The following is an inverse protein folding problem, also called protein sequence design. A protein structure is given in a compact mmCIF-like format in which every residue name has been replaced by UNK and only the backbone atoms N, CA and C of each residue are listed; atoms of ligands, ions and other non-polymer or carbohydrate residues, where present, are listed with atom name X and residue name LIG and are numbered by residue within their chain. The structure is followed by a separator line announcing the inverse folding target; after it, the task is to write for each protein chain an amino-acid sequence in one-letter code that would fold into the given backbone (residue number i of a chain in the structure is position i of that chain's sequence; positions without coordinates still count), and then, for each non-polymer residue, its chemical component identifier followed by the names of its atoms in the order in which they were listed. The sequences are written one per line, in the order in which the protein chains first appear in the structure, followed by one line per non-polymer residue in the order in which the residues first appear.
data_IF_912340779519
#
_entry.id   IF_912340779519
#
_cell.length_a   1.000
_cell.length_b   1.000
_cell.length_c   1.000
_cell.angle_alpha   90.00
_cell.angle_beta   90.00
_cell.angle_gamma   90.00
#
_symmetry.space_group_name_H-M   'P 1'
#
loop_
_entity.id
_entity.type
_entity.pdbx_description
1 polymer ?
#
# COMPACT_ATOMS: atom_id res chain seq x y z
N UNK A 1 -15.55 21.11 0.80
CA UNK A 1 -14.31 20.65 0.73
C UNK A 1 -13.28 21.47 1.65
N UNK A 2 -12.85 20.51 2.49
CA UNK A 2 -12.14 21.34 3.51
C UNK A 2 -10.67 21.30 3.76
N UNK A 3 -10.04 20.53 2.91
CA UNK A 3 -8.75 19.73 2.83
C UNK A 3 -8.62 20.37 1.81
N UNK A 4 -7.25 21.49 1.78
CA UNK A 4 -6.24 21.94 0.88
C UNK A 4 -5.77 20.83 -0.26
N UNK A 5 -5.54 20.77 -1.17
CA UNK A 5 -4.97 19.59 -2.57
C UNK A 5 -4.42 20.44 -3.18
N UNK A 6 -4.16 21.73 -2.99
CA UNK A 6 -3.68 22.65 -4.10
C UNK A 6 -2.08 21.89 -4.13
N UNK A 7 -1.09 21.26 -3.56
CA UNK A 7 -0.15 20.43 -3.74
C UNK A 7 0.00 19.39 -4.56
N UNK A 8 -1.50 18.30 -4.84
CA UNK A 8 -1.61 17.04 -5.48
C UNK A 8 -2.21 17.83 -6.67
N UNK A 9 -3.47 19.27 -6.89
CA UNK A 9 -3.69 19.19 -8.17
C UNK A 9 -2.49 20.06 -8.96
N UNK A 10 -1.15 20.54 -8.20
CA UNK A 10 -0.39 21.26 -9.03
C UNK A 10 0.90 20.45 -9.73
N UNK A 11 0.98 19.07 -8.49
CA UNK A 11 1.95 18.07 -9.06
C UNK A 11 2.02 17.83 -10.16
N UNK A 12 2.61 17.66 -11.60
CA UNK A 12 2.10 17.30 -12.75
C UNK A 12 2.51 15.70 -12.90
N UNK A 13 2.70 14.60 -12.13
CA UNK A 13 3.40 13.52 -11.95
C UNK A 13 1.37 12.68 -11.62
N UNK A 14 1.18 13.61 -10.96
CA UNK A 14 -0.60 13.20 -10.05
C UNK A 14 -1.19 13.36 -11.00
N UNK A 15 -1.40 15.02 -11.35
CA UNK A 15 -2.57 15.14 -12.55
C UNK A 15 -2.30 14.06 -13.52
N UNK A 16 -0.98 13.92 -14.46
CA UNK A 16 -0.95 12.98 -15.77
C UNK A 16 -1.78 11.85 -15.14
N UNK A 17 -1.55 11.00 -13.60
CA UNK A 17 -1.93 9.61 -13.42
C UNK A 17 -3.30 10.04 -13.33
N UNK A 18 -4.09 11.10 -12.62
CA UNK A 18 -5.65 10.96 -12.77
C UNK A 18 -6.19 11.27 -13.65
N UNK A 19 -5.75 12.00 -14.54
CA UNK A 19 -6.45 12.12 -16.24
C UNK A 19 -6.51 10.83 -17.23
N UNK A 20 -5.39 9.92 -17.15
CA UNK A 20 -5.45 8.73 -17.52
C UNK A 20 -6.21 7.28 -16.64
N UNK A 21 -6.62 7.65 -15.63
CA UNK A 21 -7.86 6.88 -15.10
C UNK A 21 -8.95 6.96 -15.63
N UNK A 22 -9.47 5.51 -15.46
CA UNK A 22 -9.02 4.18 -15.22
C UNK A 22 -7.83 3.34 -16.01
N UNK A 23 -7.77 4.18 -16.84
CA UNK A 23 -7.25 2.73 -18.72
C UNK A 23 -5.85 2.35 -17.94
N UNK A 24 -4.69 3.79 -17.39
CA UNK A 24 -3.73 3.71 -17.16
C UNK A 24 -3.58 2.69 -15.84
N UNK A 25 -4.59 2.60 -15.26
CA UNK A 25 -4.05 1.56 -14.40
C UNK A 25 -4.20 0.14 -14.35
N UNK A 26 -5.70 0.09 -15.41
CA UNK A 26 -6.11 -1.42 -15.84
C UNK A 26 -5.15 -1.81 -16.77
N UNK A 27 -4.54 -0.65 -17.76
CA UNK A 27 -3.15 -1.56 -18.59
C UNK A 27 -2.01 -1.87 -18.28
N UNK A 28 -1.55 -1.08 -16.69
CA UNK A 28 -0.11 -1.73 -15.69
C UNK A 28 -0.53 -2.71 -15.15
N UNK A 29 -1.76 -3.08 -14.55
CA UNK A 29 -1.93 -3.77 -13.77
C UNK A 29 -2.77 -5.48 -14.16
N UNK A 30 -3.36 -4.91 -15.26
CA UNK A 30 -3.66 -6.59 -15.99
C UNK A 30 -3.26 -6.81 -17.30
N UNK A 31 -3.27 -5.71 -18.54
CA UNK A 31 -2.80 -6.20 -20.14
C UNK A 31 -1.32 -6.29 -19.77
N UNK A 32 -0.53 -5.38 -19.19
CA UNK A 32 0.80 -5.10 -19.24
C UNK A 32 1.53 -6.60 -18.58
N UNK A 33 1.31 -7.80 -17.27
CA UNK A 33 1.19 -8.86 -17.35
C UNK A 33 1.04 -9.70 -17.94
N UNK A 34 -0.05 -9.63 -18.70
CA UNK A 34 -0.64 -10.56 -19.66
C UNK A 34 0.41 -10.56 -20.99
N UNK A 35 0.72 -9.63 -21.28
CA UNK A 35 1.74 -8.94 -22.51
C UNK A 35 2.97 -10.04 -21.82
N UNK A 36 3.62 -9.84 -20.87
CA UNK A 36 4.95 -10.75 -20.26
C UNK A 36 4.42 -12.46 -20.31
N UNK A 37 3.09 -12.48 -19.50
CA UNK A 37 2.71 -13.95 -19.79
C UNK A 37 2.51 -14.85 -21.21
N UNK A 38 2.60 -13.83 -22.13
CA UNK A 38 2.52 -14.38 -23.59
C UNK A 38 3.99 -14.64 -23.67
N UNK A 39 4.94 -13.45 -23.42
CA UNK A 39 6.35 -13.66 -24.34
C UNK A 39 6.81 -14.70 -23.02
N UNK A 40 6.80 -15.12 -22.01
CA UNK A 40 7.55 -16.34 -20.86
C UNK A 40 7.16 -17.15 -21.23
N UNK A 41 5.90 -17.18 -21.21
CA UNK A 41 4.91 -18.41 -20.49
C UNK A 41 4.38 -18.68 -21.94
N UNK A 42 3.96 -18.08 -23.29
CA UNK A 42 3.57 -18.36 -24.29
C UNK A 42 1.92 -18.13 -23.82
N UNK A 43 1.59 -17.91 -23.25
CA UNK A 43 -0.25 -17.85 -22.69
C UNK A 43 -0.12 -16.11 -22.14
N UNK A 44 -0.74 -15.57 -22.69
CA UNK A 44 -1.56 -13.88 -22.31
C UNK A 44 -2.24 -14.00 -21.47
N UNK A 45 -3.22 -15.17 -21.00
CA UNK A 45 -4.27 -15.41 -19.66
C UNK A 45 -3.65 -16.03 -18.35
N UNK A 46 -2.57 -16.73 -18.66
CA UNK A 46 -1.45 -16.78 -17.61
C UNK A 46 -0.95 -15.53 -16.55
N UNK A 47 -0.35 -14.64 -17.70
CA UNK A 47 -0.22 -13.11 -17.28
C UNK A 47 -1.44 -12.86 -16.34
N UNK A 48 -2.26 -12.63 -17.38
CA UNK A 48 -3.45 -11.41 -17.06
C UNK A 48 -4.16 -12.00 -15.76
N UNK A 49 -4.55 -13.30 -15.62
CA UNK A 49 -5.07 -13.61 -14.20
C UNK A 49 -4.17 -14.11 -13.10
N UNK A 50 -3.25 -14.61 -13.07
CA UNK A 50 -1.87 -14.71 -12.24
C UNK A 50 -1.24 -13.37 -11.49
N UNK A 51 -0.69 -13.39 -12.82
CA UNK A 51 0.32 -12.11 -12.10
C UNK A 51 -0.70 -10.60 -12.38
N UNK A 52 -1.40 -10.37 -13.34
CA UNK A 52 -2.46 -9.54 -12.95
C UNK A 52 -3.53 -9.71 -11.87
N UNK A 53 -4.13 -10.21 -12.20
CA UNK A 53 -5.19 -10.25 -10.95
C UNK A 53 -5.90 -11.11 -9.34
N UNK A 54 -4.74 -12.03 -9.48
CA UNK A 54 -4.65 -12.82 -8.51
C UNK A 54 -3.40 -12.11 -7.33
N UNK A 55 -2.75 -11.46 -8.09
CA UNK A 55 -1.54 -10.26 -7.83
C UNK A 55 -2.15 -9.39 -6.61
N UNK A 56 -2.79 -8.67 -7.77
CA UNK A 56 -3.99 -7.31 -7.24
C UNK A 56 -4.66 -7.66 -6.54
N UNK A 57 -5.64 -8.89 -6.19
CA UNK A 57 -6.23 -9.57 -5.13
C UNK A 57 -5.38 -9.53 -3.85
N UNK A 58 -4.37 -10.03 -3.85
CA UNK A 58 -3.90 -10.46 -2.82
C UNK A 58 -3.01 -8.75 -1.57
N UNK A 59 -2.31 -8.28 -2.86
CA UNK A 59 -2.33 -6.49 -2.58
C UNK A 59 -3.36 -6.06 -1.97
N UNK A 60 -4.49 -6.00 -2.09
CA UNK A 60 -5.88 -5.66 -1.84
C UNK A 60 -5.68 -6.15 -0.40
N UNK A 61 -5.85 -7.38 -0.33
CA UNK A 61 -5.98 -7.63 0.66
C UNK A 61 -4.86 -7.15 1.72
N UNK A 62 -3.69 -7.59 1.26
CA UNK A 62 -2.51 -7.13 2.49
C UNK A 62 -2.88 -5.43 2.71
N UNK A 63 -3.20 -4.80 1.33
CA UNK A 63 -3.62 -3.37 1.99
C UNK A 63 -4.39 -2.82 2.80
N UNK A 64 -5.95 -3.74 3.18
CA UNK A 64 -7.23 -3.70 3.77
C UNK A 64 -6.45 -4.08 4.76
N UNK A 65 -5.14 -4.92 5.39
CA UNK A 65 -5.19 -5.16 6.80
C UNK A 65 -4.67 -4.24 7.50
N UNK A 66 -4.07 -2.83 6.95
CA UNK A 66 -4.18 -1.83 7.39
C UNK A 66 -5.20 -1.38 7.94
N UNK A 67 -6.33 -1.20 7.71
CA UNK A 67 -7.27 -0.44 8.04
C UNK A 67 -8.17 -1.57 8.80
N UNK A 68 -8.14 -2.75 8.86
CA UNK A 68 -8.78 -3.50 9.86
C UNK A 68 -7.98 -3.89 10.47
N UNK A 69 -6.85 -5.35 10.33
CA UNK A 69 -6.52 -5.90 11.61
C UNK A 69 -5.52 -4.61 12.42
N UNK A 70 -4.89 -3.34 11.75
CA UNK A 70 -3.96 -2.68 12.87
C UNK A 70 -4.66 -1.45 13.53
N UNK A 71 -6.46 -1.74 13.10
CA UNK A 71 -7.14 -0.76 14.04
C UNK A 71 -7.32 -1.52 15.32
N UNK A 72 -7.38 -3.29 14.89
CA UNK A 72 -8.67 -4.21 16.36
C UNK A 72 -7.23 -5.00 17.00
N UNK A 73 -6.67 -5.15 16.32
CA UNK A 73 -5.32 -6.55 16.82
C UNK A 73 -4.07 -5.63 16.60
N UNK A 74 -3.41 -5.46 18.28
CA UNK A 74 -2.00 -4.81 18.72
C UNK A 74 -2.02 -3.50 19.84
N UNK A 75 -1.11 -3.79 19.88
CA UNK A 75 -0.42 -2.82 20.73
C UNK A 75 -0.47 -1.36 20.79
N UNK A 76 -0.79 -0.52 21.98
CA UNK A 76 -1.65 0.93 21.50
C UNK A 76 -0.25 1.99 22.46
N UNK A 77 1.09 1.81 22.34
CA UNK A 77 2.02 2.58 23.23
C UNK A 77 1.97 4.43 23.11
N UNK A 78 1.96 4.19 21.74
CA UNK A 78 1.90 6.16 21.85
C UNK A 78 0.53 6.46 21.83
N UNK A 79 -0.93 6.40 21.46
CA UNK A 79 -1.92 6.97 21.76
C UNK A 79 -3.02 5.59 22.28
N UNK A 80 -3.16 5.50 23.52
CA UNK A 80 -3.56 4.21 24.43
C UNK A 80 -5.42 4.52 24.25
N UNK A 81 -5.74 5.69 24.14
CA UNK A 81 -7.25 6.39 23.38
C UNK A 81 -7.64 5.55 22.53
N UNK A 82 -6.91 5.42 21.17
CA UNK A 82 -7.38 5.95 20.19
C UNK A 82 -7.18 3.90 19.42
N UNK A 83 -8.37 3.78 18.27
CA UNK A 83 -8.21 2.63 17.94
C UNK A 83 -6.68 2.01 17.39
N UNK A 84 -5.87 2.45 16.15
CA UNK A 84 -4.62 2.49 15.56
C UNK A 84 -3.76 1.78 16.81
N UNK A 85 -3.43 0.82 15.98
CA UNK A 85 -2.21 -0.36 16.88
C UNK A 85 -1.04 -0.84 16.29
N UNK A 86 0.11 -0.82 16.82
CA UNK A 86 1.19 -1.72 16.27
C UNK A 86 0.54 -3.43 16.13
N UNK A 87 1.08 -3.77 15.10
CA UNK A 87 0.72 -4.62 14.45
C UNK A 87 2.09 -5.37 13.52
N UNK A 88 2.56 -6.19 13.88
CA UNK A 88 3.72 -7.13 13.38
C UNK A 88 3.37 -7.75 12.02
N UNK A 89 2.16 -8.63 12.16
CA UNK A 89 1.74 -9.13 11.28
C UNK A 89 1.24 -8.29 10.08
N UNK A 90 0.52 -7.04 10.02
CA UNK A 90 0.57 -5.70 9.20
C UNK A 90 1.19 -5.07 8.53
N UNK A 91 2.37 -5.67 9.38
CA UNK A 91 3.72 -4.66 9.25
C UNK A 91 4.33 -5.61 8.13
N UNK A 92 4.33 -7.06 8.57
CA UNK A 92 4.85 -8.15 7.48
C UNK A 92 3.88 -7.94 6.17
N UNK A 93 2.73 -7.96 6.08
CA UNK A 93 1.99 -7.93 4.74
C UNK A 93 1.98 -7.16 3.99
N UNK A 94 2.00 -5.74 4.59
CA UNK A 94 2.02 -4.48 4.25
C UNK A 94 3.23 -3.83 4.02
N UNK A 95 4.65 -4.49 3.94
CA UNK A 95 5.81 -4.28 3.97
C UNK A 95 5.98 -2.91 5.03
N UNK A 96 5.89 -3.29 5.81
CA UNK A 96 5.70 -1.78 6.82
C UNK A 96 4.96 -0.96 7.28
N UNK A 97 3.79 -0.70 6.96
CA UNK A 97 2.15 -0.02 6.71
C UNK A 97 1.44 -0.62 8.22
N UNK A 98 2.60 -1.68 9.35
CA UNK A 98 1.95 -1.94 10.56
C UNK A 98 2.24 -1.39 11.84
N UNK A 99 2.79 0.16 11.91
CA UNK A 99 3.64 0.81 12.73
C UNK A 99 2.69 1.49 12.87
N UNK A 100 1.01 1.22 13.30
CA UNK A 100 0.00 2.30 12.94
C UNK A 100 -0.92 3.30 14.34
N UNK A 101 0.32 2.67 15.06
CA UNK A 101 -0.60 3.68 16.37
C UNK A 101 0.72 4.61 16.17
N UNK A 102 2.11 4.87 16.07
CA UNK A 102 3.05 5.63 15.80
C UNK A 102 2.91 6.33 14.20
N UNK A 103 2.42 5.60 13.26
CA UNK A 103 1.40 6.19 12.07
C UNK A 103 0.51 7.47 12.37
N UNK A 104 -0.46 6.93 12.87
CA UNK A 104 -1.64 8.15 13.42
C UNK A 104 -0.83 8.84 14.45
N UNK A 105 -0.05 8.77 15.29
CA UNK A 105 0.08 9.94 16.41
C UNK A 105 1.41 10.78 15.87
N UNK A 106 2.36 10.50 14.81
CA UNK A 106 3.28 11.25 14.00
C UNK A 106 3.19 10.89 12.57
N UNK A 107 2.36 11.80 11.82
CA UNK A 107 1.40 11.23 10.44
C UNK A 107 2.94 11.56 9.38
N UNK A 108 3.32 12.68 10.10
CA UNK A 108 4.55 13.44 9.17
C UNK A 108 5.93 12.94 9.13
N UNK A 109 6.07 11.46 10.37
CA UNK A 109 7.23 11.22 9.79
C UNK A 109 7.25 9.92 8.93
N UNK A 110 8.40 10.22 7.91
CA UNK A 110 8.67 9.67 6.71
C UNK A 110 9.00 7.88 7.19
N UNK A 111 9.07 7.13 8.23
CA UNK A 111 8.79 6.33 8.47
C UNK A 111 8.07 5.32 8.96
N UNK A 112 7.32 6.14 9.24
CA UNK A 112 6.13 5.27 9.63
C UNK A 112 5.68 4.86 11.19
N UNK A 113 7.14 4.38 11.61
CA UNK A 113 7.18 3.75 12.63
C UNK A 113 9.08 4.30 13.71
N UNK A 114 8.68 3.38 15.09
CA UNK A 114 9.64 4.15 15.85
C UNK A 114 11.25 4.08 15.26
N UNK A 115 11.79 2.66 15.33
CA UNK A 115 12.65 2.19 15.64
C UNK A 115 13.76 2.20 13.83
N UNK A 116 14.59 1.64 14.11
CA UNK A 116 14.94 1.48 12.52
C UNK A 116 14.52 0.17 11.66
N UNK A 117 14.65 0.30 10.61
CA UNK A 117 14.17 -0.59 9.36
C UNK A 117 13.98 -2.53 9.95
N UNK A 118 14.92 -2.66 10.44
CA UNK A 118 15.11 -3.62 11.13
C UNK A 118 14.76 -4.25 12.51
N UNK A 119 14.33 -3.15 13.06
CA UNK A 119 14.21 -3.48 14.91
C UNK A 119 12.55 -3.25 14.83
N UNK A 120 11.96 -1.84 13.79
CA UNK A 120 10.53 -2.36 13.44
C UNK A 120 10.73 -2.70 12.29
N UNK A 121 10.29 -3.59 11.46
CA UNK A 121 10.37 -4.25 10.77
C UNK A 121 9.09 -3.77 9.34
N UNK A 122 10.74 -3.10 8.74
CA UNK A 122 9.80 -1.92 7.77
C UNK A 122 10.77 -1.51 6.64
N UNK A 123 10.34 -2.39 5.03
CA UNK A 123 11.30 -2.92 4.36
C UNK A 123 11.08 -1.34 3.45
N UNK A 124 9.83 -0.76 3.77
CA UNK A 124 9.76 0.57 2.71
C UNK A 124 10.36 1.38 2.74
N UNK A 125 11.61 1.37 4.39
CA UNK A 125 11.73 2.70 4.39
C UNK A 125 13.81 2.46 3.73
N UNK A 126 13.90 1.22 3.56
CA UNK A 126 15.41 0.15 2.95
C UNK A 126 15.87 1.70 1.67
#
# INVERSE_FOLDING_TARGET
KDIDCSDLLEDPCVVIQRKLDPWWNQFFCFVLPGIYGYYVYNSFWLGFFVHGALRWCMTLHATWTVNSVAHFWGDRPYAPKTRPSESIFTSFVAVGEGWHNWHHMYPYDYAAAEGGVFENYNPSKL
#
